data_IF_444375565160
#
_entry.id   IF_444375565160
#
_cell.length_a   1.000
_cell.length_b   1.000
_cell.length_c   1.000
_cell.angle_alpha   90.00
_cell.angle_beta   90.00
_cell.angle_gamma   90.00
#
_symmetry.space_group_name_H-M   'P 1'
#
loop_
_entity.id
_entity.type
_entity.pdbx_description
1 polymer ?
#
# COMPACT_ATOMS: atom_id res chain seq x y z
N UNK A 1 8.94 3.76 -10.34
CA UNK A 1 8.10 2.90 -10.09
C UNK A 1 6.56 2.84 -11.00
N UNK A 2 6.02 2.47 -11.07
CA UNK A 2 5.38 2.06 -12.93
C UNK A 2 4.12 2.02 -12.01
N UNK A 3 2.69 1.64 -12.36
CA UNK A 3 1.79 1.77 -12.38
C UNK A 3 1.24 0.25 -12.98
N UNK A 4 1.93 -0.59 -13.43
CA UNK A 4 1.97 -2.05 -14.07
C UNK A 4 2.42 -2.76 -13.21
N UNK A 5 3.40 -2.09 -12.23
CA UNK A 5 4.42 -2.96 -11.45
C UNK A 5 3.18 -3.82 -10.27
N UNK A 6 3.88 -4.93 -9.65
CA UNK A 6 3.01 -5.44 -8.56
C UNK A 6 3.99 -5.40 -7.13
N UNK A 7 3.65 -5.18 -6.15
CA UNK A 7 4.64 -4.86 -4.68
C UNK A 7 4.69 -6.17 -4.25
N UNK A 8 6.11 -6.29 -3.69
CA UNK A 8 5.94 -7.82 -2.90
C UNK A 8 6.26 -7.40 -1.76
N UNK A 9 5.18 -7.80 -0.47
CA UNK A 9 5.83 -7.68 0.43
C UNK A 9 6.55 -8.43 1.28
N UNK A 10 8.11 -8.16 1.78
CA UNK A 10 8.82 -9.26 2.70
C UNK A 10 8.19 -9.96 3.55
N UNK A 11 8.17 -11.29 3.96
CA UNK A 11 7.95 -11.87 4.87
C UNK A 11 7.66 -11.64 6.37
N UNK A 12 8.63 -10.37 6.66
CA UNK A 12 8.66 -10.18 8.06
C UNK A 12 8.43 -9.17 8.06
N UNK A 13 7.57 -8.46 7.13
CA UNK A 13 6.00 -7.24 7.72
C UNK A 13 5.08 -7.78 7.24
N UNK A 14 4.16 -7.40 8.28
CA UNK A 14 3.25 -7.35 8.56
C UNK A 14 2.44 -6.60 8.62
N UNK A 15 0.78 -6.87 8.66
CA UNK A 15 -0.43 -5.72 8.87
C UNK A 15 -0.60 -6.21 9.88
N UNK A 16 -1.35 -5.12 11.21
CA UNK A 16 -2.28 -5.34 12.36
C UNK A 16 -3.08 -4.00 12.68
N UNK A 17 -4.92 -4.44 12.64
CA UNK A 17 -5.29 -3.41 12.80
C UNK A 17 -5.37 -3.08 14.51
N UNK A 18 -5.55 -1.65 14.53
CA UNK A 18 -5.30 -1.05 15.99
C UNK A 18 -6.40 -0.15 16.13
N UNK A 19 -7.44 -0.56 16.79
CA UNK A 19 -8.68 0.24 16.43
C UNK A 19 -9.16 0.97 15.60
N UNK A 20 -9.50 2.06 14.77
CA UNK A 20 -9.52 2.20 13.47
C UNK A 20 -8.10 2.11 12.58
N UNK A 21 -7.40 2.21 12.81
CA UNK A 21 -6.19 2.46 11.91
C UNK A 21 -5.28 1.07 11.47
N UNK A 22 -4.26 0.58 10.71
CA UNK A 22 -3.75 -0.37 10.49
C UNK A 22 -2.61 0.14 10.85
N UNK A 23 -1.36 -0.85 11.09
CA UNK A 23 -0.19 -0.21 11.56
C UNK A 23 0.46 -1.57 10.62
N UNK A 24 1.78 -0.93 9.73
CA UNK A 24 2.18 -1.98 8.78
C UNK A 24 3.60 -2.24 10.19
N UNK A 25 4.76 -3.22 10.36
CA UNK A 25 4.93 -3.43 11.25
C UNK A 25 6.56 -4.73 10.72
N UNK A 26 8.08 -4.14 10.09
CA UNK A 26 8.84 -4.99 9.94
C UNK A 26 9.88 -5.36 11.33
N UNK A 27 9.28 -6.77 11.07
CA UNK A 27 9.36 -7.62 12.85
C UNK A 27 11.27 -8.14 12.61
N UNK A 28 11.79 -7.70 11.80
CA UNK A 28 12.83 -7.88 11.69
C UNK A 28 13.77 -6.42 11.95
N UNK A 29 13.53 -5.45 11.78
CA UNK A 29 14.00 -4.16 12.37
C UNK A 29 13.15 -3.06 13.10
N UNK A 30 12.39 -3.79 13.60
CA UNK A 30 11.36 -2.93 14.81
C UNK A 30 10.84 -1.77 13.76
N UNK A 31 11.16 -1.06 12.28
CA UNK A 31 10.38 0.05 11.73
C UNK A 31 8.99 -0.73 11.66
N UNK A 32 8.03 0.38 11.78
CA UNK A 32 6.35 0.80 11.87
C UNK A 32 6.18 1.65 10.82
N UNK A 33 4.58 1.53 10.25
CA UNK A 33 3.97 2.44 9.62
C UNK A 33 2.59 2.39 9.84
N UNK A 34 2.07 3.77 10.47
CA UNK A 34 0.41 3.46 10.38
C UNK A 34 -0.12 4.08 9.31
N UNK A 35 -0.97 3.46 9.25
CA UNK A 35 -2.05 3.70 7.77
C UNK A 35 -3.70 4.03 8.38
N UNK A 36 -3.87 5.04 7.43
CA UNK A 36 -5.18 5.65 7.60
C UNK A 36 -6.36 4.80 6.62
N UNK A 37 -7.85 4.81 6.80
CA UNK A 37 -8.29 3.85 6.27
C UNK A 37 -8.28 3.39 4.80
N UNK A 38 -7.85 4.83 4.16
CA UNK A 38 -7.74 4.50 2.45
C UNK A 38 -6.25 4.19 2.69
N UNK A 39 -5.39 4.52 3.06
CA UNK A 39 -4.39 3.84 3.39
C UNK A 39 -4.07 2.11 3.62
N UNK A 40 -5.09 1.83 4.30
CA UNK A 40 -4.98 -0.13 4.53
C UNK A 40 -5.61 -0.40 3.80
N UNK A 41 -6.55 0.27 2.88
CA UNK A 41 -7.40 -0.31 1.59
C UNK A 41 -6.60 -0.67 0.41
N UNK A 42 -5.62 0.17 0.60
CA UNK A 42 -4.49 0.43 -0.88
C UNK A 42 -3.62 -1.05 -0.22
N UNK A 43 -2.92 -0.81 0.99
CA UNK A 43 -2.09 -2.12 1.42
C UNK A 43 -2.90 -3.34 1.30
N UNK A 44 -4.43 -3.47 1.54
CA UNK A 44 -5.20 -4.61 1.39
C UNK A 44 -5.07 -5.04 0.13
N UNK A 45 -5.27 -4.68 -0.54
CA UNK A 45 -5.29 -4.63 -2.26
C UNK A 45 -4.09 -5.22 -2.96
N UNK A 46 -2.96 -4.54 -2.45
CA UNK A 46 -1.63 -4.77 -2.81
C UNK A 46 -1.45 -6.49 -2.02
N UNK A 47 -1.18 -6.49 -1.07
CA UNK A 47 -0.97 -7.69 -0.11
C UNK A 47 -2.04 -9.26 -1.02
N UNK A 48 -3.40 -8.56 -2.07
CA UNK A 48 -3.54 -9.56 -2.22
C UNK A 48 -3.25 -9.73 -3.93
N UNK A 49 -1.89 -9.37 -4.00
CA UNK A 49 -1.14 -9.25 -5.19
C UNK A 49 -2.02 -8.67 -6.79
N UNK A 50 -2.84 -7.58 -6.41
CA UNK A 50 -3.03 -6.86 -7.62
C UNK A 50 -1.96 -5.19 -7.70
N UNK A 51 -2.02 -5.20 -9.40
CA UNK A 51 -0.93 -4.37 -9.76
C UNK A 51 -1.76 -2.43 -9.05
N UNK A 52 -0.97 -2.09 -9.34
CA UNK A 52 -1.06 -0.35 -8.74
C UNK A 52 -2.11 -0.15 -9.79
N UNK A 53 -2.22 -0.22 -10.89
CA UNK A 53 -3.39 0.06 -11.97
C UNK A 53 -4.65 -0.66 -11.45
N UNK A 54 -4.36 -1.76 -11.32
CA UNK A 54 -5.84 -2.59 -10.49
C UNK A 54 -6.20 -2.32 -9.41
N UNK A 55 -5.46 -1.55 -7.97
CA UNK A 55 -6.01 -0.79 -6.73
C UNK A 55 -5.99 0.33 -7.26
N UNK A 56 -5.70 1.27 -7.74
CA UNK A 56 -6.47 2.49 -8.82
C UNK A 56 -8.16 2.29 -8.78
N UNK A 57 -8.10 0.97 -9.75
CA UNK A 57 -9.73 0.87 -10.35
C UNK A 57 -10.32 1.23 -9.24
N UNK A 58 -10.13 -0.39 -8.43
CA UNK A 58 -10.64 -1.02 -6.83
C UNK A 58 -11.25 0.58 -6.68
N UNK A 59 -10.19 1.75 -5.89
CA UNK A 59 -10.54 2.98 -4.99
C UNK A 59 -11.41 3.50 -6.04
N UNK A 60 -11.22 4.00 -7.15
CA UNK A 60 -12.56 4.51 -7.79
C UNK A 60 -13.63 3.94 -7.87
N UNK A 61 -14.01 2.73 -7.61
CA UNK A 61 -15.56 2.54 -7.16
C UNK A 61 -15.63 2.11 -5.84
N UNK A 62 -14.75 2.99 -4.59
CA UNK A 62 -15.38 2.64 -3.21
C UNK A 62 -15.10 3.88 -2.59
N UNK A 63 -14.64 5.26 -3.36
CA UNK A 63 -14.56 6.29 -2.83
C UNK A 63 -14.46 7.58 -4.28
N UNK A 64 -14.88 8.80 -3.64
CA UNK A 64 -15.43 9.81 -4.65
C UNK A 64 -13.95 10.60 -4.95
N UNK A 65 -12.82 10.00 -5.90
CA UNK A 65 -12.13 10.43 -6.00
C UNK A 65 -11.74 10.49 -7.62
N UNK A 66 -10.79 11.31 -8.23
CA UNK A 66 -10.11 11.13 -9.45
C UNK A 66 -9.60 10.51 -9.74
N UNK A 67 -9.32 9.71 -10.97
CA UNK A 67 -8.51 8.96 -11.57
C UNK A 67 -6.72 9.69 -10.89
N UNK A 68 -6.53 10.89 -11.75
CA UNK A 68 -5.29 11.68 -10.95
C UNK A 68 -4.81 11.54 -9.26
N UNK A 69 -5.84 12.09 -9.38
CA UNK A 69 -5.53 12.11 -7.06
C UNK A 69 -5.18 10.97 -7.02
N UNK A 70 -6.34 9.76 -7.33
CA UNK A 70 -5.46 8.11 -6.79
C UNK A 70 -4.71 7.64 -6.99
N UNK A 71 -4.27 7.96 -8.30
CA UNK A 71 -3.40 7.23 -8.99
C UNK A 71 -1.72 7.89 -8.50
N UNK A 72 -1.76 9.39 -7.78
CA UNK A 72 -1.02 10.13 -7.20
C UNK A 72 -0.71 9.74 -5.58
N UNK A 73 -2.16 9.42 -5.07
CA UNK A 73 -1.72 8.84 -3.69
C UNK A 73 -1.39 7.59 -3.66
N UNK A 74 -1.70 6.64 -4.48
CA UNK A 74 -1.19 5.31 -4.51
C UNK A 74 0.44 5.25 -4.88
N UNK A 75 0.79 6.22 -5.86
CA UNK A 75 2.39 6.16 -5.92
C UNK A 75 3.32 6.93 -5.09
N UNK A 76 2.20 8.03 -4.44
CA UNK A 76 3.53 8.59 -3.31
C UNK A 76 3.15 7.66 -1.80
N UNK A 77 2.30 6.96 -1.52
CA UNK A 77 2.05 5.77 -0.16
C UNK A 77 3.21 4.81 -0.73
N UNK A 78 3.21 4.41 -1.76
CA UNK A 78 4.33 3.20 -2.14
C UNK A 78 5.50 3.82 -2.29
N UNK A 79 5.18 4.87 -2.83
CA UNK A 79 7.21 5.33 -2.93
C UNK A 79 7.55 5.25 -0.89
N UNK A 80 6.76 6.03 -0.16
CA UNK A 80 6.94 6.18 1.40
C UNK A 80 7.71 4.67 1.82
N UNK A 81 6.83 4.10 1.43
CA UNK A 81 6.90 2.46 2.18
C UNK A 81 8.00 1.82 1.73
N UNK A 82 8.34 1.45 0.14
CA UNK A 82 9.56 1.31 -0.11
C UNK A 82 10.81 2.14 0.68
N UNK A 83 11.02 3.49 0.52
CA UNK A 83 11.80 4.32 1.34
C UNK A 83 12.20 3.47 2.77
N UNK A 84 11.18 2.88 3.43
CA UNK A 84 11.33 2.66 4.87
C UNK A 84 11.16 0.52 4.29
N UNK A 85 11.61 0.33 3.31
CA UNK A 85 11.35 -1.26 2.81
C UNK A 85 10.53 -1.89 3.65
N UNK A 86 9.54 -1.75 3.58
CA UNK A 86 8.24 -2.27 3.86
C UNK A 86 7.40 -2.95 2.94
N UNK A 87 7.99 -2.01 1.19
CA UNK A 87 7.58 -2.94 0.58
C UNK A 87 8.56 -3.32 -0.85
N UNK A 88 8.59 -3.95 -1.71
CA UNK A 88 9.46 -3.95 -2.72
C UNK A 88 8.86 -3.92 -4.09
N UNK A 89 9.00 -3.13 -5.44
CA UNK A 89 8.56 -3.26 -6.28
C UNK A 89 9.26 -4.75 -7.15
N UNK A 90 8.08 -5.00 -7.75
CA UNK A 90 8.67 -5.99 -8.80
C UNK A 90 7.87 -6.15 -10.18
N UNK A 91 8.85 -5.77 -11.25
CA UNK A 91 8.60 -5.67 -12.64
C UNK A 91 8.14 -6.78 -12.95
#
# INVERSE_FOLDING_TARGET
MNLSDKLTIPDQVMARKVGDETVILDLANGTYYGLDPVGARIWQLMAEGQTLTQVCEVMLTEYEVTREDIERDVLALVQTLTERQLVSARA
#
